data_IF_881151632918
#
_entry.id   IF_881151632918
#
_cell.length_a   1.000
_cell.length_b   1.000
_cell.length_c   1.000
_cell.angle_alpha   90.00
_cell.angle_beta   90.00
_cell.angle_gamma   90.00
#
_symmetry.space_group_name_H-M   'P 1'
#
loop_
_entity.id
_entity.type
_entity.pdbx_description
1 polymer ?
#
# COMPACT_ATOMS: atom_id res chain seq x y z
N UNK A 1 17.26 29.32 7.38
CA UNK A 1 15.91 29.68 6.91
C UNK A 1 15.41 30.35 6.27
N UNK A 2 15.52 30.44 4.98
CA UNK A 2 15.73 31.80 4.06
C UNK A 2 14.63 31.85 3.45
N UNK A 3 13.82 33.20 3.77
CA UNK A 3 12.29 34.01 3.37
C UNK A 3 12.23 33.41 1.86
N UNK A 4 11.44 32.02 1.49
CA UNK A 4 10.68 31.88 0.40
C UNK A 4 9.59 33.01 0.10
N UNK A 5 10.32 34.06 -0.63
CA UNK A 5 9.10 35.20 -0.74
C UNK A 5 8.25 34.25 -1.56
N UNK A 6 6.81 35.03 -0.92
CA UNK A 6 5.52 34.65 -2.11
C UNK A 6 5.65 35.20 -3.20
N UNK A 7 5.91 34.17 -4.57
CA UNK A 7 5.95 34.43 -5.68
C UNK A 7 4.11 34.52 -6.25
N UNK A 8 3.90 35.40 -6.45
CA UNK A 8 2.23 35.68 -7.44
C UNK A 8 2.45 34.43 -8.49
N UNK A 9 1.72 33.49 -8.23
CA UNK A 9 1.50 32.25 -9.24
C UNK A 9 2.11 31.24 -8.94
N UNK A 10 2.74 30.98 -7.70
CA UNK A 10 3.10 29.26 -6.70
C UNK A 10 2.02 28.97 -6.22
N UNK A 11 1.76 27.70 -6.63
CA UNK A 11 1.45 26.86 -5.85
C UNK A 11 1.69 26.31 -4.76
N UNK A 12 1.43 25.74 -3.41
CA UNK A 12 2.38 24.94 -2.63
C UNK A 12 2.21 23.66 -3.12
N UNK A 13 2.78 22.75 -2.70
CA UNK A 13 2.68 21.24 -2.84
C UNK A 13 1.09 20.61 -1.86
N UNK A 14 1.31 21.01 -0.49
CA UNK A 14 0.32 20.50 0.55
C UNK A 14 -1.23 20.72 -0.13
N UNK A 15 -1.21 22.27 -1.26
CA UNK A 15 -2.79 22.32 -1.80
C UNK A 15 -2.92 21.26 -3.19
N UNK A 16 -1.98 19.97 -3.43
CA UNK A 16 -2.58 19.78 -4.55
C UNK A 16 -2.93 18.15 -4.00
N UNK A 17 -2.28 17.71 -3.43
CA UNK A 17 -1.97 16.13 -3.10
C UNK A 17 -1.16 15.25 -3.56
N UNK A 18 -0.83 14.02 -3.18
CA UNK A 18 -0.04 13.44 -4.18
C UNK A 18 -0.31 12.83 -5.62
N UNK A 19 -1.69 12.27 -5.75
CA UNK A 19 -2.07 12.06 -6.71
C UNK A 19 -2.34 13.50 -7.67
N UNK A 20 -2.82 14.22 -7.86
CA UNK A 20 -3.19 15.58 -8.43
C UNK A 20 -2.01 16.13 -8.83
N UNK A 21 -0.65 15.92 -7.80
CA UNK A 21 0.78 16.47 -8.13
C UNK A 21 1.23 15.68 -9.23
N UNK A 22 1.06 14.10 -9.24
CA UNK A 22 1.51 13.20 -10.30
C UNK A 22 0.91 13.43 -11.46
N UNK A 23 -0.15 13.09 -11.47
CA UNK A 23 -1.12 13.85 -12.83
C UNK A 23 -0.83 15.21 -13.43
N UNK A 24 -0.31 16.03 -12.85
CA UNK A 24 -0.19 17.49 -13.25
C UNK A 24 1.38 17.01 -13.79
N UNK A 25 2.54 16.85 -13.18
CA UNK A 25 3.59 16.30 -13.68
C UNK A 25 3.81 15.56 -14.21
N UNK A 26 3.09 14.85 -14.87
CA UNK A 26 3.09 13.49 -15.84
C UNK A 26 1.85 14.08 -17.02
N UNK A 27 1.40 15.08 -16.86
CA UNK A 27 0.60 15.70 -18.24
C UNK A 27 1.24 16.37 -19.30
N UNK A 28 1.35 15.60 -20.33
CA UNK A 28 1.87 15.82 -21.44
C UNK A 28 3.07 14.92 -22.09
N UNK A 29 3.08 13.93 -21.45
CA UNK A 29 4.14 12.72 -21.65
C UNK A 29 3.59 12.11 -22.78
N UNK A 30 3.90 12.04 -24.05
CA UNK A 30 3.08 11.16 -25.39
C UNK A 30 3.76 9.82 -25.09
N UNK A 31 3.46 8.87 -25.05
CA UNK A 31 3.74 7.75 -25.77
C UNK A 31 3.97 7.48 -26.90
N UNK A 32 5.73 7.01 -27.37
CA UNK A 32 6.25 6.89 -28.26
C UNK A 32 6.20 5.38 -28.91
N UNK A 33 6.20 4.60 -27.57
CA UNK A 33 6.49 3.11 -28.53
C UNK A 33 5.29 2.36 -27.93
N UNK A 34 5.14 1.10 -28.93
CA UNK A 34 3.58 0.44 -28.90
C UNK A 34 4.06 -0.79 -27.97
N UNK A 35 5.34 -0.97 -27.22
CA UNK A 35 5.49 -1.84 -26.10
C UNK A 35 5.08 -1.18 -25.07
N UNK A 36 4.76 0.26 -24.83
CA UNK A 36 3.96 0.61 -23.85
C UNK A 36 2.37 0.18 -23.73
N UNK A 37 2.31 -0.30 -23.03
CA UNK A 37 0.38 -0.64 -22.80
C UNK A 37 -0.56 0.32 -22.12
N UNK A 38 -0.05 0.33 -20.89
CA UNK A 38 -0.33 1.42 -19.70
C UNK A 38 0.99 1.91 -19.32
N UNK A 39 1.10 3.42 -19.29
CA UNK A 39 2.20 3.97 -18.68
C UNK A 39 1.44 4.26 -16.95
N UNK A 40 1.56 5.47 -16.67
CA UNK A 40 1.22 6.11 -15.52
C UNK A 40 0.08 6.33 -14.83
N UNK A 41 -0.42 5.89 -13.87
CA UNK A 41 -1.98 5.46 -13.22
C UNK A 41 -2.50 4.57 -12.67
N UNK A 42 -1.67 3.27 -12.70
CA UNK A 42 -2.08 2.18 -11.66
C UNK A 42 -0.60 1.65 -10.90
N UNK A 43 -1.13 0.73 -10.33
CA UNK A 43 0.01 0.19 -9.45
C UNK A 43 1.27 -0.55 -9.60
N UNK A 44 1.10 -0.62 -11.17
CA UNK A 44 2.58 -0.51 -12.08
C UNK A 44 2.05 -0.46 -13.40
N UNK A 45 2.88 0.19 -14.43
CA UNK A 45 3.26 0.24 -15.68
C UNK A 45 3.30 -1.20 -16.46
N UNK A 46 2.44 -1.62 -17.86
CA UNK A 46 2.41 -2.47 -18.47
C UNK A 46 3.07 -2.20 -19.83
N UNK A 47 4.05 -3.17 -19.99
CA UNK A 47 4.77 -3.19 -21.06
C UNK A 47 4.94 -4.30 -21.99
N UNK A 48 5.06 -4.23 -23.13
CA UNK A 48 5.85 -5.61 -24.34
C UNK A 48 4.16 -5.27 -25.34
N UNK A 49 4.89 -6.38 -26.11
CA UNK A 49 3.36 -6.42 -27.35
C UNK A 49 3.70 -7.90 -27.71
N UNK A 50 3.99 -8.95 -26.73
CA UNK A 50 3.28 -10.58 -26.46
C UNK A 50 2.15 -10.33 -25.87
N UNK A 51 1.51 -11.88 -25.56
CA UNK A 51 0.48 -11.76 -24.82
C UNK A 51 0.87 -12.29 -23.41
N UNK A 52 1.39 -11.95 -22.94
CA UNK A 52 2.65 -12.31 -21.83
C UNK A 52 3.34 -10.85 -21.82
N UNK A 53 2.75 -9.65 -20.67
CA UNK A 53 2.39 -8.27 -20.31
C UNK A 53 3.94 -8.39 -19.18
N UNK A 54 5.10 -7.37 -19.26
CA UNK A 54 5.90 -7.24 -18.10
C UNK A 54 5.28 -6.18 -17.62
N UNK A 55 5.47 -6.18 -16.20
CA UNK A 55 4.53 -4.89 -14.97
C UNK A 55 6.40 -4.63 -13.99
N UNK A 56 5.92 -3.09 -14.35
CA UNK A 56 7.08 -2.28 -13.68
C UNK A 56 6.69 -1.12 -12.41
N UNK A 57 6.62 -1.69 -11.37
CA UNK A 57 6.33 -0.94 -10.11
C UNK A 57 8.02 -0.46 -9.63
N UNK A 58 7.83 1.05 -9.20
CA UNK A 58 8.75 1.88 -8.03
C UNK A 58 8.26 1.82 -7.00
N UNK A 59 9.32 2.20 -5.88
CA UNK A 59 8.90 2.19 -4.45
C UNK A 59 9.91 2.58 -3.77
N UNK A 60 9.68 3.81 -3.22
CA UNK A 60 11.06 4.40 -2.46
C UNK A 60 10.59 4.96 -0.83
N UNK A 61 11.44 4.62 -0.06
CA UNK A 61 11.26 4.55 1.41
C UNK A 61 12.15 5.32 1.73
N UNK A 62 11.95 6.41 2.59
CA UNK A 62 12.95 7.52 3.20
C UNK A 62 13.03 8.03 4.61
N UNK A 63 13.94 7.52 5.20
CA UNK A 63 14.53 7.88 6.59
C UNK A 63 13.60 9.17 7.18
N UNK A 64 12.79 9.05 8.32
CA UNK A 64 12.16 9.82 9.06
C UNK A 64 10.84 9.86 8.23
N UNK A 65 10.13 9.22 6.88
CA UNK A 65 8.98 9.27 6.82
C UNK A 65 8.56 8.20 6.83
N UNK A 66 9.01 7.10 6.14
CA UNK A 66 8.51 5.58 6.42
C UNK A 66 9.38 4.70 6.94
N UNK A 67 10.17 5.18 7.62
CA UNK A 67 10.81 4.08 8.51
C UNK A 67 11.83 5.54 9.65
N UNK A 68 12.13 5.23 10.74
CA UNK A 68 13.02 5.29 12.07
C UNK A 68 13.64 4.40 11.96
N UNK A 69 15.00 4.52 12.23
CA UNK A 69 16.47 4.11 12.78
C UNK A 69 15.98 3.70 14.30
N UNK A 70 15.53 4.32 15.05
CA UNK A 70 15.47 3.68 16.36
C UNK A 70 14.52 3.19 16.75
N UNK A 71 13.76 2.61 15.98
CA UNK A 71 12.91 1.25 16.43
C UNK A 71 12.63 0.53 15.00
N UNK A 72 13.14 0.44 13.88
CA UNK A 72 13.19 -0.28 12.81
C UNK A 72 14.78 -0.84 12.22
N UNK A 73 14.21 -2.18 12.64
CA UNK A 73 15.89 -3.29 12.63
C UNK A 73 15.98 -3.35 11.11
N UNK A 74 17.41 -3.26 10.80
CA UNK A 74 17.74 -3.10 9.12
C UNK A 74 17.11 -4.35 8.62
N UNK A 75 17.19 -5.37 9.21
CA UNK A 75 17.19 -6.62 8.54
C UNK A 75 15.09 -6.50 8.21
N UNK A 76 14.35 -6.07 8.73
CA UNK A 76 12.85 -5.88 9.16
C UNK A 76 12.57 -4.80 7.78
N UNK A 77 13.66 -3.51 7.46
CA UNK A 77 13.38 -2.17 6.82
C UNK A 77 13.72 -3.01 5.38
N UNK A 78 14.76 -4.09 4.86
CA UNK A 78 15.20 -4.44 4.04
C UNK A 78 13.56 -5.67 3.25
N UNK A 79 13.42 -6.01 3.86
CA UNK A 79 12.48 -6.98 3.64
C UNK A 79 11.13 -6.58 3.28
N UNK A 80 10.98 -5.01 3.85
CA UNK A 80 9.65 -4.13 4.05
C UNK A 80 9.80 -3.75 2.46
N UNK A 81 10.96 -2.87 2.31
CA UNK A 81 10.96 -2.05 1.35
C UNK A 81 10.72 -3.22 -0.12
N UNK A 82 10.97 -4.38 -0.29
CA UNK A 82 11.21 -5.43 -1.21
C UNK A 82 9.18 -5.76 -1.14
N UNK A 83 8.92 -5.72 -0.03
CA UNK A 83 7.84 -6.90 0.35
C UNK A 83 7.05 -5.31 -0.58
N UNK A 84 6.78 -4.13 -0.37
CA UNK A 84 6.35 -3.08 -0.43
C UNK A 84 6.17 -2.61 -2.16
N UNK A 85 7.22 -3.25 -2.90
CA UNK A 85 7.34 -2.92 -4.43
C UNK A 85 6.65 -4.04 -4.74
N UNK A 86 6.41 -5.35 -4.54
CA UNK A 86 6.42 -6.42 -5.18
C UNK A 86 5.03 -6.93 -4.68
N UNK A 87 4.26 -6.19 -3.37
CA UNK A 87 2.57 -5.39 -3.45
C UNK A 87 2.03 -4.95 -4.92
N UNK A 88 2.43 -4.10 -5.21
CA UNK A 88 2.31 -3.78 -6.67
C UNK A 88 1.89 -4.32 -7.33
N UNK A 89 2.85 -5.58 -8.13
CA UNK A 89 2.27 -6.56 -8.55
C UNK A 89 1.82 -7.08 -8.45
N UNK A 90 1.39 -7.96 -6.83
CA UNK A 90 0.43 -7.83 -6.21
C UNK A 90 -1.32 -7.63 -7.15
N UNK A 91 -1.21 -6.48 -6.63
CA UNK A 91 -2.41 -5.87 -7.22
C UNK A 91 -2.46 -5.42 -8.55
N UNK A 92 -1.67 -5.34 -9.01
CA UNK A 92 -1.76 -5.94 -10.86
C UNK A 92 -2.49 -7.54 -11.42
N UNK A 93 -3.09 -8.36 -10.56
CA UNK A 93 -2.54 -9.43 -10.64
C UNK A 93 -1.39 -10.70 -11.22
N UNK A 94 -0.37 -10.01 -10.66
CA UNK A 94 0.94 -10.04 -11.56
C UNK A 94 1.70 -11.26 -10.78
N UNK A 95 2.60 -11.59 -11.36
CA UNK A 95 3.88 -12.76 -10.68
C UNK A 95 5.11 -11.79 -11.13
N UNK A 96 5.55 -11.77 -9.28
CA UNK A 96 7.09 -11.11 -9.05
C UNK A 96 8.27 -11.56 -9.79
N UNK A 97 9.11 -10.71 -10.58
CA UNK A 97 10.23 -11.99 -11.07
C UNK A 97 11.79 -11.49 -11.00
N UNK A 98 11.74 -10.14 -11.03
CA UNK A 98 13.04 -9.19 -10.49
C UNK A 98 12.97 -8.13 -9.58
N UNK A 99 13.90 -8.09 -9.14
CA UNK A 99 14.00 -6.63 -8.39
C UNK A 99 15.23 -6.08 -8.51
N UNK A 100 15.51 -4.38 -8.39
CA UNK A 100 16.40 -3.68 -8.70
C UNK A 100 16.40 -2.80 -6.96
N UNK A 101 17.42 -2.57 -6.49
CA UNK A 101 17.73 -2.18 -5.63
C UNK A 101 18.72 -0.65 -5.42
N UNK A 102 18.18 0.41 -5.27
CA UNK A 102 19.22 1.58 -4.94
C UNK A 102 18.88 2.10 -3.87
N UNK A 103 20.42 2.15 -3.12
CA UNK A 103 20.25 3.13 -2.30
C UNK A 103 21.21 4.17 -1.98
N UNK A 104 20.83 5.25 -1.11
CA UNK A 104 21.53 6.53 -0.39
C UNK A 104 21.67 6.36 0.85
N UNK A 105 22.88 6.33 1.15
CA UNK A 105 23.33 6.58 2.33
C UNK A 105 24.44 6.89 3.23
N UNK A 106 24.55 7.38 4.86
CA UNK A 106 25.80 8.43 4.70
C UNK A 106 26.32 7.38 5.74
N UNK A 107 27.87 8.25 6.02
CA UNK A 107 28.55 7.63 6.25
C UNK A 107 28.50 6.94 7.90
N UNK A 108 27.54 7.26 8.57
CA UNK A 108 27.17 6.93 9.86
C UNK A 108 26.56 5.36 10.15
N UNK A 109 26.16 4.67 8.44
CA UNK A 109 25.89 3.03 8.58
C UNK A 109 27.54 2.68 8.06
N UNK A 110 27.71 1.13 9.12
CA UNK A 110 28.81 0.43 8.26
C UNK A 110 28.23 -0.59 7.52
N UNK A 111 29.49 -1.24 6.99
CA UNK A 111 29.24 -2.09 6.67
C UNK A 111 28.27 -3.59 6.78
N UNK A 112 28.43 -3.51 7.91
CA UNK A 112 27.61 -4.72 8.92
C UNK A 112 26.26 -4.16 8.58
N UNK A 113 26.07 -3.11 8.45
CA UNK A 113 24.73 -2.99 9.00
C UNK A 113 24.22 -2.46 7.69
N UNK A 114 24.52 -2.51 6.42
CA UNK A 114 24.20 -2.24 5.07
C UNK A 114 24.04 -4.32 4.86
N UNK A 115 24.61 -4.85 5.53
CA UNK A 115 24.77 -6.37 4.97
C UNK A 115 23.37 -6.90 5.87
N UNK A 116 23.17 -6.26 7.04
CA UNK A 116 21.57 -6.49 7.62
C UNK A 116 20.48 -6.29 6.95
N UNK A 117 20.47 -4.45 6.48
CA UNK A 117 19.60 -4.63 5.29
C UNK A 117 19.26 -5.30 3.89
N UNK A 118 20.40 -6.27 3.98
CA UNK A 118 20.42 -6.97 2.17
C UNK A 118 20.44 -8.30 2.89
N UNK A 119 20.64 -8.51 4.38
CA UNK A 119 19.95 -9.88 4.59
C UNK A 119 18.35 -9.89 4.40
N UNK A 120 17.59 -8.99 4.74
CA UNK A 120 16.31 -8.84 4.80
C UNK A 120 15.65 -9.04 3.12
N UNK A 121 16.36 -8.08 2.57
CA UNK A 121 16.39 -8.33 1.13
C UNK A 121 16.29 -9.30 0.52
N UNK A 122 17.24 -9.87 0.82
CA UNK A 122 17.44 -11.59 0.07
C UNK A 122 16.61 -12.74 0.52
N UNK A 123 16.15 -12.49 1.87
CA UNK A 123 14.82 -13.22 2.75
C UNK A 123 13.77 -13.04 2.11
N UNK A 124 13.24 -11.91 1.92
CA UNK A 124 12.07 -11.34 1.14
C UNK A 124 12.03 -12.37 -0.40
N UNK A 125 12.98 -11.75 -1.33
CA UNK A 125 13.11 -12.38 -2.53
C UNK A 125 13.14 -13.62 -2.56
N UNK A 126 13.62 -14.64 -1.53
CA UNK A 126 13.61 -15.83 -1.42
C UNK A 126 12.58 -16.72 -1.46
N UNK A 127 11.45 -15.89 -0.34
CA UNK A 127 10.39 -16.27 -0.14
C UNK A 127 9.38 -16.25 -1.50
N UNK A 128 10.00 -15.11 -2.27
CA UNK A 128 8.75 -14.87 -3.04
C UNK A 128 9.34 -15.14 -4.37
N UNK A 129 10.51 -16.70 -4.38
CA UNK A 129 11.25 -16.45 -5.50
C UNK A 129 11.21 -15.55 -6.81
N UNK A 130 12.51 -14.44 -6.44
CA UNK A 130 12.69 -13.14 -7.08
C UNK A 130 13.96 -12.94 -6.87
N UNK A 131 14.49 -12.76 -8.59
CA UNK A 131 16.21 -12.38 -8.57
C UNK A 131 16.32 -10.53 -8.28
N UNK A 132 17.37 -10.86 -7.50
CA UNK A 132 18.18 -9.28 -7.54
C UNK A 132 18.84 -9.19 -8.38
N UNK A 133 18.62 -8.28 -9.57
CA UNK A 133 19.40 -8.13 -10.87
C UNK A 133 20.33 -6.78 -11.52
N UNK A 134 20.21 -6.23 -10.17
CA UNK A 134 21.30 -4.40 -10.33
C UNK A 134 20.69 -3.87 -9.02
N UNK A 135 21.13 -2.99 -9.14
CA UNK A 135 20.87 -1.36 -8.51
C UNK A 135 22.02 -0.43 -8.72
N UNK A 136 21.78 0.51 -8.16
CA UNK A 136 22.78 1.73 -7.81
C UNK A 136 23.21 1.94 -5.91
N UNK A 137 24.05 2.99 -5.91
CA UNK A 137 24.67 2.98 -4.57
C UNK A 137 25.13 4.32 -4.61
N UNK A 138 24.49 5.24 -3.71
CA UNK A 138 25.24 6.88 -3.65
C UNK A 138 24.86 7.49 -1.98
N UNK A 139 25.80 8.46 -2.12
CA UNK A 139 26.20 8.74 -0.68
C UNK A 139 24.58 9.75 -0.37
N UNK A 140 24.33 9.90 0.48
CA UNK A 140 23.50 10.94 1.34
C UNK A 140 24.16 11.97 2.51
N UNK A 141 23.37 12.52 2.88
CA UNK A 141 24.01 13.79 4.05
C UNK A 141 23.11 13.73 4.76
N UNK A 142 21.78 13.43 4.78
CA UNK A 142 20.90 13.62 5.59
C UNK A 142 19.67 12.19 5.72
N UNK A 143 20.02 11.44 5.13
CA UNK A 143 19.64 9.51 6.13
C UNK A 143 19.91 8.83 5.05
N UNK A 144 19.20 7.37 4.92
CA UNK A 144 18.83 6.63 4.21
C UNK A 144 17.71 6.72 2.95
N UNK A 145 17.86 6.22 2.02
CA UNK A 145 16.98 6.70 1.09
C UNK A 145 17.30 5.13 0.58
N UNK A 146 15.88 4.46 -0.19
CA UNK A 146 15.86 3.43 -0.43
C UNK A 146 14.93 2.73 -1.54
N UNK A 147 15.27 2.93 -2.52
CA UNK A 147 14.19 2.52 -3.74
C UNK A 147 14.72 1.41 -4.23
N UNK A 148 13.63 0.41 -4.60
CA UNK A 148 13.23 -1.13 -5.13
C UNK A 148 12.35 -1.01 -6.35
N UNK A 149 12.94 -1.26 -7.00
CA UNK A 149 12.23 -1.56 -8.89
C UNK A 149 11.84 -2.73 -8.61
N UNK A 150 10.58 -3.22 -9.03
CA UNK A 150 9.89 -4.88 -9.30
C UNK A 150 9.99 -4.73 -10.74
N UNK A 151 9.77 -5.79 -10.97
CA UNK A 151 9.63 -6.41 -12.44
C UNK A 151 8.66 -7.88 -12.29
N UNK A 152 7.67 -7.96 -12.70
CA UNK A 152 6.69 -8.87 -13.00
C UNK A 152 5.64 -9.25 -14.02
N UNK A 153 5.29 -10.22 -14.28
CA UNK A 153 4.53 -10.31 -15.45
C UNK A 153 2.98 -10.99 -15.16
N UNK A 154 2.27 -10.73 -16.25
CA UNK A 154 1.04 -11.28 -16.49
C UNK A 154 0.68 -11.21 -17.88
N UNK A 155 -0.38 -12.65 -17.61
CA UNK A 155 -1.20 -12.24 -18.80
C UNK A 155 -1.97 -11.63 -19.40
N UNK A 156 -2.26 -10.49 -20.62
CA UNK A 156 -2.82 -9.44 -20.75
C UNK A 156 -4.33 -9.89 -19.92
N UNK A 157 -4.97 -10.68 -19.99
CA UNK A 157 -5.97 -11.60 -20.30
C UNK A 157 -6.61 -11.14 -18.55
N UNK A 158 -5.40 -11.65 -17.61
CA UNK A 158 -5.37 -11.73 -16.45
C UNK A 158 -5.02 -10.51 -15.10
N UNK A 159 -4.19 -9.43 -16.33
CA UNK A 159 -4.33 -8.16 -15.90
C UNK A 159 -5.21 -7.62 -15.23
N UNK A 160 -5.04 -7.17 -13.73
CA UNK A 160 -6.64 -6.25 -13.07
C UNK A 160 -6.04 -4.86 -13.06
N UNK A 161 -6.55 -3.74 -13.08
CA UNK A 161 -5.79 -2.25 -13.21
C UNK A 161 -7.03 -1.62 -11.58
N UNK A 162 -6.45 -0.81 -11.30
CA UNK A 162 -7.69 0.03 -10.23
C UNK A 162 -8.88 0.37 -11.23
N UNK A 163 -9.10 0.54 -12.45
CA UNK A 163 -10.31 0.73 -13.38
C UNK A 163 -10.29 -0.41 -13.61
N UNK A 164 -12.59 -0.25 -13.60
CA UNK A 164 -12.96 -1.89 -14.20
C UNK A 164 -14.11 -1.86 -13.78
N UNK A 165 -14.22 -1.77 -12.09
CA UNK A 165 -15.06 -2.02 -11.35
C UNK A 165 -16.79 -1.30 -12.10
N UNK A 166 -17.81 -2.32 -11.88
CA UNK A 166 -19.13 -2.18 -12.50
C UNK A 166 -20.16 -2.12 -11.19
N UNK A 167 -21.10 -1.14 -11.65
CA UNK A 167 -22.06 -1.73 -10.72
C UNK A 167 -22.73 -2.61 -10.52
N UNK A 168 -22.74 -3.02 -8.97
CA UNK A 168 -23.28 -3.96 -8.06
C UNK A 168 -22.22 -5.42 -8.05
N UNK A 169 -20.81 -4.77 -8.25
CA UNK A 169 -19.46 -5.94 -8.16
C UNK A 169 -19.47 -5.50 -6.87
N UNK A 170 -18.96 -6.35 -5.88
CA UNK A 170 -18.72 -7.07 -4.81
C UNK A 170 -17.24 -6.45 -4.44
N UNK A 171 -17.03 -5.39 -3.59
CA UNK A 171 -16.17 -4.95 -2.94
C UNK A 171 -15.60 -6.52 -1.58
N UNK A 172 -14.02 -6.69 -2.08
CA UNK A 172 -13.83 -7.78 -1.25
C UNK A 172 -12.14 -7.37 -1.03
N UNK A 173 -12.43 -7.36 0.44
CA UNK A 173 -10.40 -7.23 1.09
C UNK A 173 -9.43 -8.55 1.40
N UNK A 174 -8.54 -8.54 1.33
CA UNK A 174 -7.68 -9.29 2.17
C UNK A 174 -7.15 -8.91 3.44
N UNK A 175 -7.28 -10.24 4.05
CA UNK A 175 -6.66 -10.44 5.74
C UNK A 175 -7.73 -9.04 6.72
N UNK A 176 -6.40 -8.37 6.81
CA UNK A 176 -7.09 -7.46 8.22
C UNK A 176 -6.46 -5.81 7.82
N UNK A 177 -6.86 -5.13 8.32
CA UNK A 177 -6.83 -3.07 8.08
C UNK A 177 -6.56 -2.53 9.36
N UNK A 178 -5.51 -1.58 9.44
CA UNK A 178 -5.04 -0.81 10.51
C UNK A 178 -4.54 -1.45 11.32
N UNK A 179 -3.67 -2.89 11.49
CA UNK A 179 -2.89 -3.44 11.94
C UNK A 179 -1.05 -2.64 11.62
N UNK A 180 -0.89 -2.60 10.76
CA UNK A 180 0.05 -1.55 10.50
C UNK A 180 0.49 -0.61 10.93
N UNK A 181 -0.60 0.40 11.04
CA UNK A 181 -0.84 1.57 11.76
C UNK A 181 -0.66 1.66 13.36
N UNK A 182 -1.51 0.52 13.66
CA UNK A 182 -1.40 0.19 15.00
C UNK A 182 -0.25 -0.15 15.76
N UNK A 183 0.68 -0.72 15.21
CA UNK A 183 2.34 -1.19 15.06
C UNK A 183 3.23 -0.10 15.17
N UNK A 184 2.56 0.94 14.27
CA UNK A 184 3.40 2.05 14.13
C UNK A 184 3.04 3.02 15.51
N UNK A 185 1.95 3.05 15.73
CA UNK A 185 1.40 4.13 17.21
C UNK A 185 1.75 3.36 18.42
N UNK A 186 2.37 2.20 18.64
CA UNK A 186 2.90 1.97 19.98
C UNK A 186 4.70 1.89 19.51
N UNK A 187 5.41 1.81 18.37
CA UNK A 187 6.47 1.98 18.18
C UNK A 187 6.95 3.48 18.44
N UNK A 188 5.92 4.60 17.75
CA UNK A 188 5.94 6.18 18.39
C UNK A 188 6.03 6.31 19.62
N UNK A 189 4.91 5.55 20.28
CA UNK A 189 4.79 5.80 22.02
C UNK A 189 5.85 5.38 22.99
N UNK A 190 6.49 4.21 22.73
CA UNK A 190 7.93 3.58 22.89
C UNK A 190 8.91 4.36 22.59
N UNK A 191 9.30 5.12 21.42
CA UNK A 191 10.01 5.60 21.39
C UNK A 191 10.02 6.94 21.97
N UNK A 192 8.89 8.04 22.20
CA UNK A 192 8.42 8.92 22.97
C UNK A 192 9.48 8.90 24.27
N UNK A 193 8.93 7.72 25.43
CA UNK A 193 9.29 7.29 26.60
C UNK A 193 10.54 7.14 26.69
N UNK A 194 11.06 6.08 25.99
CA UNK A 194 12.57 6.09 25.63
C UNK A 194 13.46 7.51 25.76
N UNK A 195 13.43 8.36 24.76
CA UNK A 195 13.97 9.48 24.88
C UNK A 195 13.34 10.14 25.88
N UNK A 196 12.28 10.33 26.73
CA UNK A 196 12.16 10.88 28.31
C UNK A 196 12.93 10.15 29.11
N UNK A 197 12.94 8.51 29.56
CA UNK A 197 14.23 7.64 30.20
C UNK A 197 14.57 6.55 29.85
N UNK A 198 15.90 7.35 29.46
CA UNK A 198 17.02 6.06 28.43
C UNK A 198 16.56 4.36 29.51
N UNK A 199 16.68 4.48 30.70
CA UNK A 199 16.59 3.09 31.43
C UNK A 199 15.60 2.51 31.66
N UNK A 200 14.45 3.41 30.48
CA UNK A 200 13.12 2.54 30.33
C UNK A 200 13.20 1.35 29.43
N UNK A 201 13.20 0.00 29.60
CA UNK A 201 13.05 -1.34 29.05
C UNK A 201 11.43 -0.91 27.78
N UNK A 202 11.10 -0.90 26.26
CA UNK A 202 10.16 -1.04 26.02
C UNK A 202 9.28 -2.04 26.53
N UNK A 203 8.20 -2.54 26.74
CA UNK A 203 7.21 -3.88 26.89
C UNK A 203 6.70 -3.74 25.23
N UNK A 204 7.70 -4.08 24.23
CA UNK A 204 6.56 -4.76 23.31
C UNK A 204 5.77 -6.26 23.10
N UNK A 205 6.17 -7.21 23.86
CA UNK A 205 5.91 -8.88 24.17
C UNK A 205 4.25 -9.09 24.13
N UNK A 206 3.51 -7.72 24.01
CA UNK A 206 2.16 -7.84 23.38
C UNK A 206 1.49 -7.30 22.67
N UNK A 207 2.51 -6.93 21.53
CA UNK A 207 2.05 -6.20 20.21
C UNK A 207 2.95 -7.09 19.37
N UNK A 208 3.56 -8.44 19.48
CA UNK A 208 3.72 -8.81 18.15
C UNK A 208 3.52 -9.00 17.05
N UNK A 209 1.81 -9.46 16.98
CA UNK A 209 0.83 -9.31 16.04
C UNK A 209 1.24 -7.89 15.12
N UNK A 210 0.85 -6.71 15.61
CA UNK A 210 0.47 -5.47 15.06
C UNK A 210 1.97 -4.88 14.69
N UNK A 211 2.88 -5.29 15.61
CA UNK A 211 4.35 -4.63 15.20
C UNK A 211 5.30 -5.69 13.91
N UNK A 212 4.41 -7.22 13.57
CA UNK A 212 4.91 -7.33 12.68
C UNK A 212 4.17 -7.08 12.02
N UNK A 213 3.13 -6.43 11.22
CA UNK A 213 2.18 -6.07 10.63
C UNK A 213 2.84 -5.12 9.63
N UNK A 214 3.66 -4.02 11.01
CA UNK A 214 4.04 -2.55 10.38
C UNK A 214 5.65 -2.93 10.13
N UNK A 215 6.10 -3.60 10.55
CA UNK A 215 7.86 -4.32 10.05
C UNK A 215 8.05 -4.65 9.01
N UNK A 216 7.45 -5.86 8.92
CA UNK A 216 7.24 -6.90 8.35
C UNK A 216 5.76 -7.45 7.09
N UNK A 217 5.48 -6.69 6.34
CA UNK A 217 4.48 -6.48 5.70
C UNK A 217 4.55 -8.00 5.09
N UNK A 218 3.08 -8.43 4.07
CA UNK A 218 3.58 -9.54 3.21
C UNK A 218 2.67 -9.28 1.67
N UNK A 219 3.21 -8.97 1.07
CA UNK A 219 2.52 -9.06 -0.52
C UNK A 219 1.26 -10.04 -0.53
N UNK A 220 0.54 -9.86 -1.16
CA UNK A 220 -1.01 -10.81 -0.79
C UNK A 220 -0.90 -11.65 -2.40
N UNK A 221 0.23 -12.62 -2.72
CA UNK A 221 0.43 -13.31 -3.55
C UNK A 221 -0.10 -14.91 -3.26
N UNK A 222 -0.43 -15.20 -2.27
CA UNK A 222 -1.58 -15.83 -1.67
C UNK A 222 -2.76 -16.00 -2.76
N UNK A 223 -3.37 -14.69 -2.19
CA UNK A 223 -4.76 -14.26 -2.59
C UNK A 223 -4.60 -14.53 -4.28
N UNK A 224 -3.69 -13.57 -5.19
CA UNK A 224 -3.88 -14.09 -6.38
C UNK A 224 -3.66 -15.84 -6.92
N UNK A 225 -2.97 -15.96 -6.14
CA UNK A 225 -3.01 -17.40 -6.39
C UNK A 225 -4.31 -18.20 -6.09
N UNK A 226 -5.10 -17.87 -4.86
CA UNK A 226 -6.56 -18.08 -4.97
C UNK A 226 -7.30 -17.89 -6.26
N UNK A 227 -7.38 -16.73 -6.46
CA UNK A 227 -8.32 -16.12 -7.61
C UNK A 227 -7.80 -17.10 -8.84
N UNK A 228 -6.87 -16.92 -9.47
CA UNK A 228 -6.26 -17.87 -10.05
C UNK A 228 -6.90 -19.19 -10.09
N UNK A 229 -6.48 -20.02 -8.91
CA UNK A 229 -7.04 -21.23 -8.94
C UNK A 229 -8.58 -21.48 -9.16
N UNK A 230 -9.30 -20.29 -8.99
CA UNK A 230 -10.61 -20.58 -8.77
C UNK A 230 -11.72 -20.09 -10.32
N UNK A 231 -10.57 -19.80 -11.01
CA UNK A 231 -11.14 -18.64 -12.41
C UNK A 231 -11.65 -17.53 -12.17
N UNK A 232 -11.19 -16.62 -11.49
CA UNK A 232 -11.49 -15.16 -10.74
C UNK A 232 -10.78 -14.10 -11.00
N UNK A 233 -10.95 -13.26 -12.18
CA UNK A 233 -10.00 -12.26 -12.68
C UNK A 233 -10.84 -11.29 -11.76
N UNK A 234 -10.23 -10.46 -10.78
CA UNK A 234 -10.94 -9.51 -10.46
C UNK A 234 -11.25 -7.83 -11.48
N UNK A 235 -12.21 -7.62 -11.16
CA UNK A 235 -13.16 -6.56 -12.39
C UNK A 235 -11.96 -5.04 -11.88
N UNK A 236 -12.22 -4.86 -10.87
CA UNK A 236 -10.49 -3.81 -10.53
C UNK A 236 -9.81 -4.12 -9.15
N UNK A 237 -8.97 -3.96 -9.06
CA UNK A 237 -7.70 -3.94 -8.06
C UNK A 237 -6.57 -2.64 -7.43
N UNK A 238 -6.30 -2.99 -6.41
CA UNK A 238 -5.12 -2.16 -5.52
C UNK A 238 -4.87 -2.39 -4.42
N UNK A 239 -3.54 -2.59 -3.87
CA UNK A 239 -2.98 -2.73 -2.51
C UNK A 239 -3.66 -1.83 -1.96
N UNK A 240 -3.67 -1.95 -0.25
CA UNK A 240 -3.91 -1.21 0.98
C UNK A 240 -2.74 -0.75 1.10
N UNK A 241 -2.07 -0.09 0.70
CA UNK A 241 -0.79 1.14 1.05
C UNK A 241 -1.25 2.66 2.29
N UNK A 242 -2.39 3.32 1.30
CA UNK A 242 -2.29 4.82 2.45
C UNK A 242 -3.68 4.35 3.39
N UNK A 243 -4.34 3.48 3.05
CA UNK A 243 -5.14 3.32 4.03
C UNK A 243 -6.75 2.66 3.10
N UNK A 244 -7.27 2.18 3.56
CA UNK A 244 -8.74 1.59 2.81
C UNK A 244 -9.75 3.00 2.13
N UNK A 245 -9.90 4.33 2.74
CA UNK A 245 -10.47 5.15 2.19
C UNK A 245 -10.08 5.71 0.75
N UNK A 246 -8.83 5.71 1.25
CA UNK A 246 -7.68 5.92 -0.31
C UNK A 246 -7.82 5.59 -1.07
N UNK A 247 -7.87 4.39 -1.21
CA UNK A 247 -8.12 2.30 -2.12
C UNK A 247 -9.32 2.57 -2.67
N UNK A 248 -10.57 2.82 -1.85
CA UNK A 248 -11.80 3.08 -2.43
C UNK A 248 -12.02 3.95 -3.05
N UNK A 249 -11.71 5.34 -2.93
CA UNK A 249 -11.57 6.59 -3.60
C UNK A 249 -10.92 6.84 -5.09
N UNK A 250 -9.39 5.44 -5.19
CA UNK A 250 -9.00 5.71 -6.38
C UNK A 250 -10.31 4.68 -7.12
N UNK A 251 -10.50 3.32 -6.81
CA UNK A 251 -10.87 2.91 -7.62
C UNK A 251 -12.14 2.88 -7.91
N UNK A 252 -12.90 4.41 -7.01
CA UNK A 252 -14.29 4.75 -7.22
C UNK A 252 -13.81 6.09 -8.93
N UNK A 253 -12.91 6.61 -8.60
CA UNK A 253 -12.45 7.63 -9.48
C UNK A 253 -12.00 6.95 -11.24
N UNK A 254 -11.25 5.82 -10.98
CA UNK A 254 -10.57 5.13 -12.26
C UNK A 254 -11.58 4.63 -12.91
N UNK A 255 -12.77 4.07 -12.19
CA UNK A 255 -14.21 3.14 -12.59
C UNK A 255 -15.18 4.04 -13.23
N UNK A 256 -15.27 5.49 -12.38
CA UNK A 256 -16.37 6.52 -12.70
C UNK A 256 -17.78 5.98 -12.04
N UNK A 257 -17.24 5.48 -10.77
CA UNK A 257 -18.43 4.75 -9.73
C UNK A 257 -18.32 5.90 -8.39
N UNK A 258 -19.48 4.82 -7.60
CA UNK A 258 -18.98 5.05 -6.33
C UNK A 258 -19.41 3.97 -5.44
N UNK A 259 -19.24 3.39 -4.13
CA UNK A 259 -19.07 2.19 -3.59
C UNK A 259 -20.02 2.47 -2.18
N UNK A 260 -19.88 1.86 -1.34
CA UNK A 260 -20.75 1.57 -0.27
C UNK A 260 -20.35 0.61 0.67
N UNK A 261 -19.25 0.71 1.64
CA UNK A 261 -18.93 -0.69 2.84
C UNK A 261 -19.56 0.03 4.02
N UNK A 262 -19.53 -1.33 4.31
CA UNK A 262 -20.37 -1.48 5.58
C UNK A 262 -19.11 -2.01 7.10
N UNK A 263 -19.58 -0.76 7.93
CA UNK A 263 -18.53 -0.81 8.98
C UNK A 263 -18.42 -2.08 9.83
N UNK A 264 -19.52 -3.06 10.10
CA UNK A 264 -19.25 -4.24 10.43
C UNK A 264 -18.64 -5.31 9.76
N UNK A 265 -18.48 -5.18 8.91
CA UNK A 265 -17.79 -6.40 7.58
C UNK A 265 -16.19 -5.52 7.34
N UNK A 266 -15.94 -4.88 8.04
CA UNK A 266 -14.56 -4.47 8.25
C UNK A 266 -14.08 -5.30 8.71
N UNK A 267 -12.34 -6.06 8.01
CA UNK A 267 -11.80 -7.23 8.97
C UNK A 267 -10.68 -6.31 9.95
N UNK A 268 -10.67 -6.31 11.66
CA UNK A 268 -9.95 -5.42 11.80
C UNK A 268 -9.61 -6.45 13.05
N UNK A 269 -8.68 -6.95 13.26
CA UNK A 269 -7.79 -7.37 14.32
C UNK A 269 -8.14 -7.26 15.80
N UNK A 270 -8.18 -8.01 16.57
CA UNK A 270 -8.39 -7.96 17.95
C UNK A 270 -7.19 -6.89 18.67
N UNK A 271 -5.87 -7.29 17.99
CA UNK A 271 -4.87 -6.65 19.10
C UNK A 271 -4.90 -4.81 18.16
N UNK A 272 -5.51 -5.06 17.02
CA UNK A 272 -5.68 -3.30 16.62
C UNK A 272 -6.34 -2.70 17.44
N UNK A 273 -7.93 -3.45 17.51
CA UNK A 273 -8.84 -2.65 18.60
C UNK A 273 -8.62 -2.37 19.79
N UNK A 274 -7.47 -3.33 20.57
CA UNK A 274 -6.83 -3.27 22.21
C UNK A 274 -6.11 -2.38 22.15
N UNK A 275 -5.14 -1.95 20.84
CA UNK A 275 -3.91 -0.20 20.80
C UNK A 275 -4.86 0.58 20.56
N UNK A 276 -5.78 0.76 19.82
CA UNK A 276 -6.82 1.68 19.85
C UNK A 276 -7.18 1.92 21.49
N UNK A 277 -7.96 1.06 22.08
CA UNK A 277 -8.50 1.91 23.58
C UNK A 277 -7.05 1.97 24.58
N UNK A 278 -5.61 1.29 24.18
CA UNK A 278 -4.68 2.12 25.28
C UNK A 278 -4.42 3.20 24.39
N UNK A 279 -4.35 3.63 23.52
CA UNK A 279 -3.96 4.47 23.02
C UNK A 279 -4.67 6.21 23.54
N UNK A 280 -5.82 5.75 23.16
CA UNK A 280 -6.97 7.01 23.14
C UNK A 280 -8.73 6.47 23.58
N UNK A 281 -9.16 7.00 24.16
CA UNK A 281 -10.76 6.14 24.50
C UNK A 281 -11.33 7.03 23.59
N UNK A 282 -10.76 7.78 22.31
CA UNK A 282 -11.67 8.46 21.55
C UNK A 282 -10.86 7.94 20.05
N UNK A 283 -9.83 6.90 20.16
CA UNK A 283 -9.42 6.49 18.93
C UNK A 283 -10.23 5.50 18.53
N UNK A 284 -10.63 5.41 17.89
CA UNK A 284 -11.46 4.12 16.99
C UNK A 284 -10.88 3.31 16.07
N UNK A 285 -10.79 1.92 16.39
CA UNK A 285 -10.30 0.81 15.46
C UNK A 285 -10.80 1.00 13.82
N UNK A 286 -12.08 0.83 13.33
CA UNK A 286 -12.06 1.79 12.52
C UNK A 286 -11.65 2.75 11.51
N UNK A 287 -11.27 3.94 12.17
CA UNK A 287 -10.31 5.10 11.71
C UNK A 287 -8.84 4.84 10.99
N UNK A 288 -8.33 4.04 11.47
CA UNK A 288 -6.75 3.20 11.67
C UNK A 288 -7.31 2.00 10.39
N UNK A 289 -7.95 1.55 10.47
CA UNK A 289 -8.66 0.33 9.11
C UNK A 289 -8.71 1.44 7.31
N UNK A 290 -9.44 2.56 8.40
CA UNK A 290 -9.59 3.71 7.06
C UNK A 290 -8.81 4.24 6.54
N UNK A 291 -8.20 5.13 7.61
CA UNK A 291 -6.02 5.73 7.41
C UNK A 291 -5.32 5.75 7.51
N UNK A 292 -5.25 4.37 8.32
CA UNK A 292 -3.56 4.19 8.75
C UNK A 292 -3.43 3.33 7.55
N UNK A 293 -2.02 3.69 6.78
CA UNK A 293 -1.59 3.12 5.44
C UNK A 293 -0.89 1.92 6.56
N UNK A 294 0.35 1.05 5.42
CA UNK A 294 1.12 0.32 5.33
C UNK A 294 0.45 -1.28 5.79
N UNK A 295 -0.37 -1.55 5.12
CA UNK A 295 -0.86 -3.03 5.82
C UNK A 295 -0.85 -3.80 4.46
N UNK A 296 -0.93 -3.47 3.33
CA UNK A 296 -0.38 -4.12 1.84
C UNK A 296 -1.50 -5.26 1.92
N UNK A 297 -2.27 -4.54 1.74
CA UNK A 297 -3.69 -6.10 1.57
C UNK A 297 -4.12 -5.54 0.28
N UNK A 298 -4.89 -6.35 -0.73
CA UNK A 298 -5.41 -6.27 -1.81
C UNK A 298 -6.59 -6.00 -1.11
N UNK A 299 -7.43 -4.70 -1.70
CA UNK A 299 -8.88 -4.52 -2.36
C UNK A 299 -8.77 -4.37 -3.43
N UNK A 300 -10.58 -5.44 -3.63
CA UNK A 300 -10.40 -5.54 -5.35
C UNK A 300 -12.06 -5.71 -5.35
N UNK A 301 -12.26 -5.75 -6.42
CA UNK A 301 -13.98 -5.72 -6.83
C UNK A 301 -14.03 -7.24 -7.92
N UNK A 302 -15.30 -7.67 -7.70
CA UNK A 302 -15.30 -8.51 -8.27
C UNK A 302 -16.72 -8.71 -8.63
N UNK A 303 -17.24 -9.22 -10.09
CA UNK A 303 -18.85 -9.62 -10.48
C UNK A 303 -19.52 -10.08 -9.94
N UNK A 304 -20.58 -10.15 -9.36
CA UNK A 304 -21.79 -10.70 -8.89
C UNK A 304 -21.98 -12.12 -8.63
N UNK A 305 -21.64 -12.96 -10.05
CA UNK A 305 -21.48 -14.09 -10.46
C UNK A 305 -20.35 -14.95 -10.46
N UNK A 306 -19.72 -14.28 -9.33
CA UNK A 306 -18.69 -15.08 -8.75
C UNK A 306 -18.56 -14.71 -7.11
N UNK A 307 -19.38 -14.55 -6.89
CA UNK A 307 -19.67 -14.82 -5.36
C UNK A 307 -19.60 -15.88 -4.64
N UNK A 308 -20.33 -17.11 -5.27
CA UNK A 308 -19.89 -18.54 -4.35
C UNK A 308 -18.59 -19.13 -4.96
N UNK A 309 -17.85 -18.38 -5.89
CA UNK A 309 -16.07 -18.73 -5.52
C UNK A 309 -15.25 -17.88 -4.78
N UNK A 310 -15.97 -17.28 -4.30
CA UNK A 310 -15.14 -15.72 -3.41
C UNK A 310 -15.81 -15.49 -2.32
N UNK A 311 -16.99 -15.96 -1.93
CA UNK A 311 -17.20 -15.92 -0.28
C UNK A 311 -16.80 -16.50 0.62
N UNK A 312 -16.33 -17.99 0.34
CA UNK A 312 -15.13 -18.64 1.32
C UNK A 312 -13.82 -19.05 1.14
N UNK A 313 -13.41 -17.72 0.31
CA UNK A 313 -11.76 -17.85 0.16
C UNK A 313 -11.39 -17.16 1.41
N UNK A 314 -10.29 -17.86 1.86
CA UNK A 314 -9.23 -17.89 3.02
C UNK A 314 -8.66 -16.58 2.96
N UNK A 315 -9.06 -15.41 4.47
CA UNK A 315 -8.41 -14.13 4.16
C UNK A 315 -9.07 -13.34 3.13
N UNK A 316 -9.96 -13.66 3.00
CA UNK A 316 -10.87 -12.67 2.04
C UNK A 316 -12.15 -12.18 2.70
N UNK A 317 -12.29 -10.95 2.56
CA UNK A 317 -13.79 -10.42 3.16
C UNK A 317 -14.63 -9.76 2.33
N UNK A 318 -15.53 -10.13 1.77
CA UNK A 318 -16.83 -8.89 1.04
C UNK A 318 -16.94 -8.15 1.96
N UNK A 319 -16.79 -6.56 1.74
CA UNK A 319 -16.95 -5.63 2.77
C UNK A 319 -18.08 -4.56 1.97
N UNK A 320 -18.81 -4.60 0.89
CA UNK A 320 -19.35 -3.69 0.34
C UNK A 320 -20.04 -4.13 -1.16
N UNK A 321 -20.17 -3.13 -2.00
CA UNK A 321 -20.47 -3.34 -3.27
C UNK A 321 -20.45 -1.67 -3.87
N UNK A 322 -19.91 -2.16 -5.68
CA UNK A 322 -19.83 -0.84 -5.93
C UNK A 322 -20.97 -0.12 -6.73
N UNK A 323 -21.29 1.30 -6.39
CA UNK A 323 -22.93 1.44 -6.62
C UNK A 323 -22.83 2.78 -8.20
N UNK A 324 -24.05 3.48 -8.48
CA UNK A 324 -23.81 4.11 -9.92
C UNK A 324 -22.98 4.88 -9.81
N UNK A 325 -22.85 5.61 -11.05
CA UNK A 325 -21.83 6.42 -11.41
C UNK A 325 -22.44 7.47 -11.07
N UNK A 326 -21.34 8.31 -10.39
CA UNK A 326 -21.93 9.84 -9.65
C UNK A 326 -22.52 9.37 -7.94
N UNK A 327 -22.90 8.24 -7.66
CA UNK A 327 -22.72 8.18 -6.25
C UNK A 327 -21.24 8.62 -5.58
N UNK A 328 -21.75 8.72 -4.32
CA UNK A 328 -20.19 8.98 -3.25
C UNK A 328 -19.54 7.82 -2.47
N UNK A 329 -18.50 7.50 -2.56
CA UNK A 329 -17.90 6.35 -1.69
C UNK A 329 -18.26 6.63 -0.39
N UNK A 330 -18.87 6.03 0.60
CA UNK A 330 -19.90 6.08 1.46
C UNK A 330 -19.34 4.91 2.60
N UNK A 331 -19.83 4.71 4.00
CA UNK A 331 -19.21 3.74 5.00
C UNK A 331 -20.63 3.66 6.08
N UNK A 332 -21.43 2.77 5.42
CA UNK A 332 -22.43 2.22 6.60
C UNK A 332 -22.45 1.67 7.75
N UNK A 333 -22.90 2.44 8.47
CA UNK A 333 -22.32 2.33 10.09
C UNK A 333 -23.40 1.17 10.75
N UNK A 334 -23.64 0.84 12.13
CA UNK A 334 -23.98 -0.03 12.47
C UNK A 334 -25.50 0.44 12.70
N UNK A 335 -25.78 1.57 12.59
CA UNK A 335 -27.04 2.63 12.78
C UNK A 335 -27.72 2.64 11.67
N UNK A 336 -27.17 2.18 10.55
CA UNK A 336 -27.80 3.35 8.68
C UNK A 336 -27.38 3.89 8.72
N UNK A 337 -26.96 4.84 9.41
CA UNK A 337 -26.01 6.20 8.84
C UNK A 337 -25.01 5.69 8.07
N UNK A 338 -25.01 6.77 6.93
CA UNK A 338 -23.93 6.50 5.83
C UNK A 338 -23.14 8.19 5.93
N UNK A 339 -21.58 7.11 6.16
CA UNK A 339 -20.42 8.29 6.08
C UNK A 339 -19.56 8.40 5.02
N UNK A 340 -19.52 9.42 4.43
CA UNK A 340 -18.85 10.05 3.50
C UNK A 340 -17.54 9.47 3.33
N UNK A 341 -16.53 8.87 2.63
CA UNK A 341 -15.03 8.52 2.67
C UNK A 341 -14.30 9.72 2.45
N UNK A 342 -13.43 9.95 3.35
CA UNK A 342 -12.21 10.92 3.04
C UNK A 342 -10.78 10.64 3.31
N UNK A 343 -9.83 10.36 2.50
CA UNK A 343 -8.01 10.30 2.78
C UNK A 343 -7.73 11.43 2.27
N UNK A 344 -6.74 11.33 3.28
CA UNK A 344 -5.76 12.57 3.43
C UNK A 344 -5.05 12.18 2.29
N UNK A 345 -4.19 13.51 1.28
CA UNK A 345 -4.17 13.66 -0.04
C UNK A 345 -4.69 13.22 -0.95
N UNK A 346 -5.82 12.68 -1.19
CA UNK A 346 -7.33 13.17 -1.83
C UNK A 346 -7.78 13.97 -1.58
N UNK A 347 -7.99 14.79 -2.96
CA UNK A 347 -9.11 16.13 -3.14
C UNK A 347 -10.01 15.12 -4.79
N UNK A 348 -11.03 15.46 -4.38
CA UNK A 348 -11.87 15.53 -5.52
C UNK A 348 -11.40 16.87 -6.23
N UNK A 349 -11.98 16.55 -7.83
CA UNK A 349 -12.12 17.22 -8.40
C UNK A 349 -13.11 17.89 -8.62
N UNK A 350 -13.59 19.49 -8.23
CA UNK A 350 -14.62 19.78 -8.21
C UNK A 350 -14.89 20.10 -9.81
#
# INVERSE_FOLDING_TARGET
MDNLEYQEGRTELDTLGEFALIERLTDGFERHNDSTVFGVGDDAAVLGTGPTKTLVSVNTMVEGIHFDMMYTPLKHLGYKAVAAALSNIAAMNGTPRQITVSIAVSNRYSVEALEELYAGIRLCCQRYDVDLVGGDTNSSRIGMVLTVTAVGEAEEKSITYRSGASLHDLICVSGDLGSAYSGLLILEREKVTYKANPDFQPDLASYDYVLERFLKPEPRFDIVRQLASKGVVPTSMIDVSDGLASELLHICQCSKCGCEVYEERLPIDYQTTRVCSEMSHNMLPVSNALNGGGDYELLFSVAQKDYEKVKDMENVHIIGHITEEGSQAVMVTPQNSTIRLVAQGFREKD
#
